data_IF_579890859135
#
_entry.id   IF_579890859135
#
_cell.length_a   1.000
_cell.length_b   1.000
_cell.length_c   1.000
_cell.angle_alpha   90.00
_cell.angle_beta   90.00
_cell.angle_gamma   90.00
#
_symmetry.space_group_name_H-M   'P 1'
#
loop_
_entity.id
_entity.type
_entity.pdbx_description
1 polymer ?
#
# COMPACT_ATOMS: atom_id res chain seq x y z
N UNK A 1 16.67 -56.57 -13.19
CA UNK A 1 15.95 -55.44 -12.84
C UNK A 1 16.09 -54.36 -12.23
N UNK A 2 17.11 -54.59 -11.59
CA UNK A 2 17.32 -53.12 -10.52
C UNK A 2 18.37 -51.96 -11.02
N UNK A 3 19.09 -52.22 -11.81
CA UNK A 3 20.36 -51.23 -12.64
C UNK A 3 19.64 -50.05 -13.57
N UNK A 4 17.99 -50.34 -13.79
CA UNK A 4 17.28 -49.24 -14.61
C UNK A 4 17.07 -48.31 -14.02
N UNK A 5 16.35 -48.22 -12.53
CA UNK A 5 15.66 -47.11 -11.61
C UNK A 5 17.26 -46.09 -11.29
N UNK A 6 18.58 -46.78 -10.87
CA UNK A 6 19.58 -45.65 -10.82
C UNK A 6 19.78 -44.77 -11.63
N UNK A 7 19.63 -45.48 -12.67
CA UNK A 7 20.46 -44.41 -14.54
C UNK A 7 19.12 -43.09 -14.37
N UNK A 8 18.43 -43.28 -14.09
CA UNK A 8 16.43 -42.28 -14.67
C UNK A 8 16.94 -41.90 -13.31
N UNK A 9 17.50 -41.64 -12.15
CA UNK A 9 17.61 -40.31 -10.91
C UNK A 9 18.46 -39.47 -11.83
N UNK A 10 19.84 -39.14 -12.50
CA UNK A 10 20.54 -38.95 -12.94
C UNK A 10 20.25 -37.65 -13.96
N UNK A 11 19.72 -38.67 -14.80
CA UNK A 11 19.36 -37.92 -15.98
C UNK A 11 18.07 -36.74 -15.62
N UNK A 12 17.56 -37.36 -14.84
CA UNK A 12 16.05 -36.33 -14.72
C UNK A 12 17.21 -34.85 -14.00
N UNK A 13 17.85 -35.20 -12.84
CA UNK A 13 18.42 -34.07 -12.22
C UNK A 13 19.46 -33.15 -13.10
N UNK A 14 19.92 -34.09 -14.16
CA UNK A 14 20.70 -32.89 -15.31
C UNK A 14 19.74 -32.26 -15.75
N UNK A 15 19.11 -32.99 -16.04
CA UNK A 15 17.88 -32.03 -17.32
C UNK A 15 16.95 -31.02 -16.85
N UNK A 16 16.95 -31.12 -15.29
CA UNK A 16 15.97 -30.36 -14.18
C UNK A 16 16.84 -28.92 -14.18
N UNK A 17 18.20 -29.02 -13.72
CA UNK A 17 19.79 -27.94 -14.17
C UNK A 17 19.55 -27.64 -15.13
N UNK A 18 19.34 -27.92 -16.26
CA UNK A 18 19.57 -27.02 -17.55
C UNK A 18 18.10 -26.39 -17.96
N UNK A 19 17.31 -27.29 -17.51
CA UNK A 19 15.93 -26.27 -17.35
C UNK A 19 15.70 -25.12 -16.71
N UNK A 20 15.80 -25.34 -15.12
CA UNK A 20 16.08 -24.23 -14.36
C UNK A 20 17.43 -23.10 -14.66
N UNK A 21 18.74 -23.56 -14.97
CA UNK A 21 19.62 -22.55 -15.89
C UNK A 21 18.97 -21.59 -16.63
N UNK A 22 17.82 -22.04 -17.37
CA UNK A 22 17.16 -21.21 -18.21
C UNK A 22 16.16 -19.98 -17.78
N UNK A 23 15.70 -21.02 -16.49
CA UNK A 23 14.71 -19.98 -16.26
C UNK A 23 15.07 -18.62 -14.99
N UNK A 24 16.56 -19.45 -14.65
CA UNK A 24 16.66 -18.15 -13.81
C UNK A 24 17.26 -16.72 -13.82
N UNK A 25 17.39 -16.33 -15.64
CA UNK A 25 17.80 -15.42 -16.09
C UNK A 25 16.03 -14.46 -15.93
N UNK A 26 15.34 -15.13 -15.76
CA UNK A 26 13.71 -14.09 -15.54
C UNK A 26 13.39 -14.11 -13.90
N UNK A 27 14.27 -14.50 -13.06
CA UNK A 27 13.81 -14.30 -11.48
C UNK A 27 14.68 -13.18 -11.38
N UNK A 28 13.71 -12.45 -10.30
CA UNK A 28 14.38 -10.93 -10.51
C UNK A 28 14.30 -10.70 -9.14
N UNK A 29 15.18 -9.54 -8.37
CA UNK A 29 15.00 -9.43 -7.06
C UNK A 29 14.92 -7.84 -6.53
N UNK A 30 13.55 -7.68 -6.21
CA UNK A 30 12.60 -6.89 -5.87
C UNK A 30 13.07 -5.82 -4.67
N UNK A 31 13.24 -4.81 -4.63
CA UNK A 31 13.20 -3.85 -3.69
C UNK A 31 12.42 -2.43 -3.39
N UNK A 32 11.48 -2.49 -2.40
CA UNK A 32 10.52 -1.66 -2.46
C UNK A 32 10.73 -0.50 -1.21
N UNK A 33 11.33 0.19 -1.03
CA UNK A 33 11.74 0.81 0.37
C UNK A 33 12.31 -0.16 0.89
N UNK A 34 12.16 -0.72 1.67
CA UNK A 34 12.59 -0.97 3.05
C UNK A 34 12.24 -2.13 2.56
N UNK A 35 11.28 -2.75 2.35
CA UNK A 35 11.24 -3.96 1.73
C UNK A 35 11.68 -4.71 0.66
N UNK A 36 11.88 -6.19 0.77
CA UNK A 36 12.54 -7.06 -0.06
C UNK A 36 11.85 -8.21 -0.64
N UNK A 37 12.16 -8.23 -1.70
CA UNK A 37 10.96 -9.45 -2.51
C UNK A 37 11.35 -10.25 -3.55
N UNK A 38 11.16 -11.19 -3.97
CA UNK A 38 11.73 -11.61 -5.52
C UNK A 38 10.02 -11.54 -6.42
N UNK A 39 10.77 -11.58 -7.59
CA UNK A 39 9.50 -12.18 -8.19
C UNK A 39 10.12 -12.66 -9.86
N UNK A 40 9.33 -12.93 -10.75
CA UNK A 40 9.97 -13.36 -12.57
C UNK A 40 9.22 -12.96 -13.31
N UNK A 41 9.80 -12.88 -14.71
CA UNK A 41 9.11 -12.29 -16.01
C UNK A 41 8.18 -13.00 -16.09
N UNK A 42 7.00 -12.67 -16.26
CA UNK A 42 5.98 -13.34 -16.85
C UNK A 42 4.77 -13.33 -17.99
N UNK A 43 5.57 -12.53 -18.73
CA UNK A 43 4.89 -11.66 -20.05
C UNK A 43 5.78 -11.45 -20.82
N UNK A 44 5.95 -12.08 -21.98
CA UNK A 44 6.73 -11.28 -23.24
C UNK A 44 7.27 -9.96 -23.10
N UNK A 45 6.43 -8.95 -22.44
CA UNK A 45 6.61 -7.75 -22.35
C UNK A 45 7.34 -6.99 -21.17
N UNK A 46 8.08 -7.85 -20.82
CA UNK A 46 8.60 -7.76 -19.52
C UNK A 46 8.25 -7.38 -17.71
N UNK A 47 6.63 -7.66 -18.02
CA UNK A 47 5.89 -7.42 -16.64
C UNK A 47 6.19 -8.91 -15.82
N UNK A 48 6.79 -8.22 -14.70
CA UNK A 48 6.88 -9.10 -13.13
C UNK A 48 5.91 -9.66 -12.44
N UNK A 49 5.81 -10.85 -12.36
CA UNK A 49 5.10 -11.66 -11.41
C UNK A 49 5.65 -11.37 -9.61
N UNK A 50 5.21 -11.17 -8.73
CA UNK A 50 5.94 -11.24 -7.25
C UNK A 50 4.48 -10.95 -6.17
N UNK A 51 4.59 -11.57 -5.02
CA UNK A 51 3.87 -11.55 -3.72
C UNK A 51 3.44 -9.83 -3.82
N UNK A 52 2.43 -9.51 -3.56
CA UNK A 52 1.63 -8.05 -3.01
C UNK A 52 2.49 -7.90 -1.71
N UNK A 53 2.29 -9.23 -0.85
CA UNK A 53 3.00 -9.72 0.80
C UNK A 53 4.16 -8.94 0.71
N UNK A 54 5.14 -9.67 -0.64
CA UNK A 54 6.89 -9.06 -0.02
C UNK A 54 6.94 -8.27 -0.69
N UNK A 55 5.56 -6.92 -1.37
CA UNK A 55 6.09 -6.22 -2.16
C UNK A 55 5.52 -4.96 -0.97
N UNK A 56 4.50 -5.17 -0.37
CA UNK A 56 3.67 -3.51 0.25
C UNK A 56 3.07 -3.24 -0.46
N UNK A 57 2.53 -1.40 -0.45
CA UNK A 57 2.14 -0.96 -1.56
C UNK A 57 2.71 0.34 -1.77
N UNK A 58 3.91 0.30 -2.00
CA UNK A 58 4.73 1.40 -3.05
C UNK A 58 4.46 1.48 -4.48
N UNK A 59 4.24 2.53 -5.45
CA UNK A 59 4.03 2.58 -6.32
C UNK A 59 5.25 2.23 -7.25
N UNK A 60 6.50 2.82 -6.63
CA UNK A 60 7.86 2.33 -7.34
C UNK A 60 8.76 1.31 -6.72
N UNK A 61 9.79 0.66 -7.31
CA UNK A 61 9.90 -0.58 -7.09
C UNK A 61 11.74 -0.75 -7.74
N UNK A 62 12.67 -1.20 -7.35
CA UNK A 62 13.78 -1.37 -7.99
C UNK A 62 14.33 -2.85 -8.16
N UNK A 63 14.26 -3.17 -9.58
CA UNK A 63 14.56 -4.62 -10.02
C UNK A 63 15.66 -4.80 -10.24
N UNK A 64 16.38 -5.95 -9.56
CA UNK A 64 18.04 -6.50 -10.11
C UNK A 64 17.93 -7.90 -10.66
N UNK A 65 18.27 -7.70 -11.48
CA UNK A 65 18.37 -8.96 -12.89
C UNK A 65 19.34 -9.76 -12.50
N UNK A 66 19.58 -11.11 -12.95
CA UNK A 66 20.70 -12.04 -12.76
C UNK A 66 22.41 -11.74 -12.94
N UNK A 67 22.74 -10.79 -14.02
CA UNK A 67 23.23 -10.29 -14.56
C UNK A 67 24.23 -8.79 -13.84
N UNK A 68 23.48 -8.38 -12.37
CA UNK A 68 23.16 -7.46 -11.45
C UNK A 68 22.78 -5.96 -12.40
N UNK A 69 22.39 -5.86 -13.28
CA UNK A 69 21.46 -4.39 -14.18
C UNK A 69 20.11 -4.19 -13.08
N UNK A 70 20.24 -2.88 -12.40
CA UNK A 70 19.20 -2.35 -12.19
C UNK A 70 17.82 -1.30 -12.68
N UNK A 71 16.91 -2.02 -12.51
CA UNK A 71 16.04 -1.17 -13.55
C UNK A 71 14.89 -0.95 -12.54
N UNK A 72 14.31 0.86 -12.44
CA UNK A 72 13.47 1.61 -12.44
C UNK A 72 12.04 0.14 -12.38
N UNK A 73 11.25 0.14 -11.95
CA UNK A 73 9.87 -0.68 -12.03
C UNK A 73 8.83 -0.34 -11.23
N UNK A 74 7.58 0.19 -11.98
CA UNK A 74 6.47 0.87 -11.19
C UNK A 74 5.47 -0.78 -11.28
N UNK A 75 4.71 -0.67 -9.49
CA UNK A 75 3.27 -1.37 -9.81
C UNK A 75 2.39 -1.10 -10.77
N UNK A 76 2.04 -1.50 -11.18
CA UNK A 76 0.76 -1.77 -12.26
C UNK A 76 -0.67 -2.18 -12.00
N UNK A 77 -0.24 -3.23 -11.27
CA UNK A 77 -1.56 -4.10 -10.57
C UNK A 77 -1.19 -4.83 -9.60
N UNK A 78 -2.53 -5.02 -8.42
CA UNK A 78 -2.45 -5.74 -7.07
C UNK A 78 -3.21 -6.45 -6.47
N UNK A 79 -3.70 -7.73 -6.84
CA UNK A 79 -4.64 -8.47 -6.65
C UNK A 79 -4.61 -8.51 -4.65
N UNK A 80 -5.08 -7.85 -3.75
CA UNK A 80 -4.59 -7.85 -2.38
C UNK A 80 -5.40 -9.43 -1.59
N UNK A 81 -6.34 -10.15 -2.82
CA UNK A 81 -7.04 -11.18 -1.95
C UNK A 81 -6.01 -12.84 -2.31
N UNK A 82 -5.40 -12.33 -3.57
CA UNK A 82 -4.65 -13.07 -4.28
C UNK A 82 -3.05 -13.28 -3.63
N UNK A 83 -2.57 -12.24 -2.90
CA UNK A 83 -1.57 -12.00 -2.59
C UNK A 83 -0.02 -12.12 -3.66
N UNK A 84 -0.91 -11.37 -5.05
CA UNK A 84 -0.34 -11.11 -6.17
C UNK A 84 -0.10 -9.77 -6.02
N UNK A 85 1.48 -9.38 -6.66
CA UNK A 85 1.01 -8.03 -7.55
C UNK A 85 2.14 -7.85 -8.97
N UNK A 86 1.65 -6.99 -9.96
CA UNK A 86 2.11 -7.30 -11.27
C UNK A 86 3.56 -5.82 -11.21
N UNK A 87 4.53 -6.06 -11.81
CA UNK A 87 5.26 -4.58 -11.50
C UNK A 87 5.51 -4.58 -13.10
N UNK A 88 6.02 -3.57 -13.73
CA UNK A 88 6.12 -2.92 -15.29
C UNK A 88 7.60 -2.22 -15.21
N UNK A 89 8.59 -2.77 -15.58
CA UNK A 89 10.01 -2.26 -15.28
C UNK A 89 9.54 -1.15 -16.33
N UNK A 90 10.47 -0.04 -16.35
CA UNK A 90 10.53 1.10 -16.83
C UNK A 90 11.46 0.94 -18.31
N UNK A 91 12.00 -0.14 -18.76
CA UNK A 91 12.93 -0.56 -19.98
C UNK A 91 12.56 -2.31 -19.83
N UNK A 92 12.63 -2.33 -21.24
CA UNK A 92 12.90 -4.01 -21.44
C UNK A 92 13.62 -4.75 -20.74
N UNK A 93 13.86 -6.07 -19.93
CA UNK A 93 14.67 -6.64 -18.86
C UNK A 93 15.30 -7.60 -20.16
N UNK A 94 15.13 -7.54 -20.74
CA UNK A 94 16.10 -8.31 -21.99
C UNK A 94 16.34 -9.66 -21.97
N UNK A 95 15.89 -10.22 -20.98
CA UNK A 95 15.42 -11.53 -20.50
C UNK A 95 13.88 -12.02 -21.04
N UNK A 96 13.88 -13.57 -21.71
CA UNK A 96 12.59 -14.20 -21.96
C UNK A 96 12.02 -14.58 -20.67
N UNK A 97 10.19 -14.47 -20.75
CA UNK A 97 9.86 -15.01 -19.96
C UNK A 97 9.37 -16.39 -19.46
N UNK A 98 9.43 -16.35 -17.96
CA UNK A 98 9.26 -18.20 -17.87
C UNK A 98 7.65 -18.62 -18.49
N UNK A 99 7.88 -19.98 -19.72
CA UNK A 99 6.94 -20.25 -19.72
C UNK A 99 5.44 -20.97 -18.59
N UNK A 100 4.40 -20.55 -19.01
CA UNK A 100 3.40 -21.04 -17.84
C UNK A 100 3.01 -22.05 -18.57
N UNK A 101 2.62 -23.21 -17.10
CA UNK A 101 2.27 -24.70 -17.35
C UNK A 101 0.81 -23.99 -17.46
N UNK A 102 0.20 -24.83 -18.96
CA UNK A 102 -1.48 -25.31 -19.06
C UNK A 102 -2.22 -25.72 -17.75
N UNK A 103 -3.17 -24.48 -18.01
CA UNK A 103 -4.39 -24.80 -16.50
C UNK A 103 -4.38 -26.44 -16.53
N UNK A 104 -4.18 -26.95 -14.97
CA UNK A 104 -4.52 -28.17 -14.29
C UNK A 104 -3.90 -28.26 -13.05
N UNK A 105 -4.83 -29.24 -12.51
CA UNK A 105 -3.94 -29.29 -11.17
C UNK A 105 -3.18 -29.89 -10.93
N UNK A 106 -2.41 -29.72 -10.01
CA UNK A 106 -0.97 -29.68 -9.41
C UNK A 106 -0.85 -31.29 -8.94
N UNK A 107 -0.77 -32.13 -9.03
CA UNK A 107 -0.66 -33.99 -8.49
C UNK A 107 0.31 -33.90 -6.80
N UNK A 108 -0.62 -34.73 -6.08
CA UNK A 108 0.28 -34.64 -4.81
C UNK A 108 1.43 -35.54 -4.91
N UNK A 109 2.64 -35.17 -4.18
CA UNK A 109 4.09 -35.77 -4.82
C UNK A 109 4.61 -35.43 -5.92
N UNK A 110 3.97 -34.35 -6.65
CA UNK A 110 5.13 -34.27 -7.89
C UNK A 110 5.85 -32.91 -7.10
N UNK A 111 6.86 -33.48 -8.44
CA UNK A 111 8.44 -32.89 -7.55
C UNK A 111 8.50 -30.82 -8.40
N UNK A 112 8.61 -30.31 -8.15
CA UNK A 112 9.05 -29.20 -7.65
C UNK A 112 10.17 -28.17 -7.90
N UNK A 113 10.19 -27.40 -8.37
CA UNK A 113 11.77 -26.55 -8.24
C UNK A 113 11.18 -25.47 -8.02
N UNK A 114 11.75 -24.48 -7.13
CA UNK A 114 11.48 -23.11 -6.36
C UNK A 114 12.46 -22.25 -6.64
N UNK A 115 12.43 -21.30 -7.42
CA UNK A 115 13.63 -20.59 -7.21
C UNK A 115 12.83 -19.03 -7.15
N UNK A 116 14.19 -18.56 -6.20
CA UNK A 116 14.07 -17.05 -5.70
C UNK A 116 15.51 -16.36 -5.70
N UNK A 117 15.09 -14.87 -5.52
CA UNK A 117 16.60 -14.47 -5.57
C UNK A 117 15.95 -12.97 -5.08
N UNK A 118 16.65 -12.48 -3.68
CA UNK A 118 16.65 -11.57 -3.18
C UNK A 118 17.78 -10.37 -3.05
N UNK A 119 17.51 -8.98 -2.71
CA UNK A 119 18.50 -8.02 -3.23
C UNK A 119 19.63 -8.40 -2.34
N UNK A 120 20.70 -8.57 -2.92
CA UNK A 120 22.11 -8.76 -1.82
C UNK A 120 22.31 -10.30 -2.25
N UNK A 121 21.44 -10.96 -2.32
CA UNK A 121 21.85 -12.66 -2.30
C UNK A 121 21.75 -13.51 -4.16
N UNK A 122 22.50 -14.18 -3.75
CA UNK A 122 22.55 -15.06 -5.08
C UNK A 122 20.98 -15.73 -5.27
N UNK A 123 20.79 -16.27 -6.73
CA UNK A 123 19.60 -17.11 -7.05
C UNK A 123 19.36 -18.24 -5.93
N UNK A 124 18.89 -18.73 -5.09
CA UNK A 124 18.09 -19.97 -4.56
C UNK A 124 17.23 -20.61 -5.42
N UNK A 125 17.65 -22.09 -5.57
CA UNK A 125 17.34 -23.36 -5.85
C UNK A 125 16.86 -24.84 -4.90
N UNK A 126 15.84 -24.09 -4.79
CA UNK A 126 15.18 -25.72 -3.75
C UNK A 126 13.97 -26.41 -4.11
N UNK A 127 14.27 -27.84 -4.24
CA UNK A 127 13.70 -28.66 -4.90
C UNK A 127 12.68 -29.75 -3.92
N UNK A 128 11.20 -29.79 -4.10
CA UNK A 128 10.18 -29.47 -3.20
C UNK A 128 9.51 -30.50 -3.84
N UNK A 129 8.21 -30.81 -2.81
CA UNK A 129 7.14 -32.06 -3.55
C UNK A 129 5.72 -31.03 -2.66
N UNK A 130 4.68 -31.56 -3.72
CA UNK A 130 3.32 -30.94 -3.53
C UNK A 130 3.30 -32.02 -2.46
N UNK A 131 2.64 -31.26 -1.20
CA UNK A 131 2.38 -32.09 -0.14
C UNK A 131 0.98 -31.78 0.16
N UNK A 132 0.23 -30.76 -0.02
CA UNK A 132 -1.23 -30.71 -0.32
C UNK A 132 -1.78 -30.12 -1.56
N UNK A 133 -2.95 -30.64 -1.90
CA UNK A 133 -3.34 -30.18 -3.12
C UNK A 133 -4.29 -29.33 -2.87
N UNK A 134 -5.37 -28.82 -3.64
CA UNK A 134 -5.96 -27.98 -3.46
C UNK A 134 -7.46 -28.67 -2.97
N UNK A 135 -8.46 -28.88 -1.71
CA UNK A 135 -9.65 -28.83 -1.90
C UNK A 135 -10.90 -27.50 -1.82
N UNK A 136 -11.07 -28.03 -3.01
CA UNK A 136 -12.37 -26.73 -3.69
C UNK A 136 -13.08 -26.89 -2.31
N UNK A 137 -12.82 -25.17 -1.53
CA UNK A 137 -13.35 -25.23 0.06
C UNK A 137 -14.04 -24.03 -0.42
N UNK A 138 -15.30 -23.76 -0.67
CA UNK A 138 -16.44 -22.65 -1.00
C UNK A 138 -15.36 -21.36 -0.26
N UNK A 139 -15.40 -20.56 -1.25
CA UNK A 139 -14.54 -18.85 -0.82
C UNK A 139 -13.52 -18.73 -0.37
N UNK A 140 -12.61 -19.94 -0.57
CA UNK A 140 -10.99 -20.04 -0.85
C UNK A 140 -10.48 -20.20 -2.15
N UNK A 141 -9.47 -19.11 -2.29
CA UNK A 141 -8.74 -19.11 -3.61
C UNK A 141 -8.09 -20.65 -3.36
N UNK A 142 -8.00 -21.70 -4.94
CA UNK A 142 -7.32 -22.39 -5.17
C UNK A 142 -5.87 -22.45 -4.69
N UNK A 143 -5.26 -22.86 -3.60
CA UNK A 143 -3.94 -22.93 -3.15
C UNK A 143 -2.86 -24.71 -2.80
N UNK A 144 -2.21 -24.94 -3.11
CA UNK A 144 -1.22 -26.30 -2.88
C UNK A 144 -0.36 -25.83 -2.00
N UNK A 145 0.48 -27.12 -1.43
CA UNK A 145 1.28 -26.40 -0.61
C UNK A 145 2.60 -27.68 -1.36
N UNK A 146 3.91 -27.09 -0.59
CA UNK A 146 4.89 -27.45 -0.78
C UNK A 146 5.73 -27.68 0.47
N UNK A 147 6.28 -28.62 0.41
CA UNK A 147 7.50 -29.10 1.63
C UNK A 147 8.49 -28.30 1.45
N UNK A 148 8.38 -27.10 1.44
CA UNK A 148 9.80 -26.39 1.34
C UNK A 148 9.18 -24.83 1.79
N UNK A 149 10.12 -24.14 2.86
CA UNK A 149 10.15 -22.81 3.01
C UNK A 149 10.75 -21.86 2.13
N UNK A 150 9.98 -20.93 1.19
CA UNK A 150 10.81 -19.77 0.11
C UNK A 150 9.99 -18.49 0.71
N UNK A 151 10.91 -17.48 0.43
CA UNK A 151 10.25 -16.25 0.10
C UNK A 151 9.33 -16.31 -0.59
N UNK A 152 8.35 -15.41 -0.18
CA UNK A 152 6.75 -14.97 -1.15
C UNK A 152 7.31 -14.22 -2.41
N UNK A 153 6.39 -14.55 -3.78
CA UNK A 153 7.13 -14.11 -4.86
C UNK A 153 7.79 -15.21 -5.62
N UNK A 154 8.60 -16.02 -4.98
CA UNK A 154 9.25 -17.04 -5.48
C UNK A 154 8.33 -17.88 -6.33
N UNK A 155 8.96 -18.10 -7.99
CA UNK A 155 8.76 -18.89 -9.15
C UNK A 155 8.49 -20.21 -8.26
N UNK A 156 7.59 -21.19 -8.66
CA UNK A 156 7.08 -22.75 -8.63
C UNK A 156 7.25 -23.20 -10.06
N UNK A 157 8.27 -23.96 -10.18
CA UNK A 157 8.29 -25.01 -11.76
C UNK A 157 7.80 -26.17 -11.24
N UNK A 158 7.55 -26.78 -12.73
CA UNK A 158 7.67 -28.09 -12.67
C UNK A 158 8.96 -28.69 -12.96
N UNK A 159 9.11 -30.28 -13.12
CA UNK A 159 10.12 -30.69 -14.03
C UNK A 159 10.42 -30.34 -15.33
N UNK A 160 9.28 -29.66 -16.18
CA UNK A 160 9.37 -29.00 -17.37
C UNK A 160 10.13 -27.85 -17.64
N UNK A 161 10.45 -27.08 -16.44
CA UNK A 161 10.78 -25.35 -16.19
C UNK A 161 9.48 -24.42 -16.26
N UNK A 162 8.56 -25.24 -16.26
CA UNK A 162 7.33 -24.45 -16.56
C UNK A 162 6.59 -23.89 -15.56
N UNK A 163 5.97 -22.15 -14.95
CA UNK A 163 5.64 -21.84 -13.74
C UNK A 163 4.03 -22.72 -13.49
N UNK A 164 4.46 -23.75 -12.44
CA UNK A 164 3.42 -23.92 -11.22
C UNK A 164 2.44 -22.90 -10.77
N UNK A 165 3.16 -21.75 -10.45
CA UNK A 165 2.61 -20.62 -9.37
C UNK A 165 3.60 -19.76 -8.74
N UNK A 166 2.84 -18.97 -7.95
CA UNK A 166 3.72 -18.30 -7.04
C UNK A 166 4.07 -18.67 -6.05
N UNK A 167 4.55 -18.26 -4.74
CA UNK A 167 4.67 -18.69 -3.31
C UNK A 167 3.89 -17.23 -3.00
N UNK A 168 2.77 -17.64 -2.41
CA UNK A 168 1.92 -16.30 -1.40
C UNK A 168 2.13 -16.39 0.02
N UNK A 169 1.95 -14.81 0.68
CA UNK A 169 2.21 -15.22 1.98
C UNK A 169 0.82 -15.62 2.44
N UNK A 170 0.83 -16.58 3.23
CA UNK A 170 -0.48 -17.04 4.05
C UNK A 170 -1.50 -16.07 4.70
N UNK A 171 -2.68 -16.20 4.33
CA UNK A 171 -4.15 -15.28 4.70
C UNK A 171 -4.38 -15.63 6.25
N UNK A 172 -3.65 -14.81 7.22
CA UNK A 172 -4.39 -14.57 8.74
C UNK A 172 -2.87 -15.20 9.79
N UNK A 173 -3.19 -14.61 10.99
CA UNK A 173 -2.12 -15.14 11.86
C UNK A 173 -2.00 -16.76 12.07
N UNK A 174 -1.07 -17.66 12.97
CA UNK A 174 -0.34 -18.37 12.76
C UNK A 174 -0.54 -19.90 12.64
N UNK A 175 -0.79 -20.10 11.32
CA UNK A 175 -0.67 -21.94 11.26
C UNK A 175 0.88 -21.91 10.34
N UNK A 176 1.44 -21.32 10.22
CA UNK A 176 2.88 -21.63 9.42
C UNK A 176 3.31 -22.76 9.64
N UNK A 177 3.05 -23.99 9.41
CA UNK A 177 3.74 -24.99 9.33
C UNK A 177 5.60 -24.93 9.10
N UNK A 178 6.27 -24.91 9.97
CA UNK A 178 7.52 -24.50 9.60
C UNK A 178 8.00 -25.50 8.53
N UNK A 179 8.71 -24.88 7.35
CA UNK A 179 9.27 -25.56 6.29
C UNK A 179 8.29 -26.02 5.34
N UNK A 180 6.96 -24.99 5.72
CA UNK A 180 5.96 -25.37 4.27
C UNK A 180 5.91 -23.92 3.47
N UNK A 181 5.28 -23.84 2.55
CA UNK A 181 4.85 -22.48 1.48
C UNK A 181 3.48 -23.01 0.53
N UNK A 182 2.90 -21.76 0.99
CA UNK A 182 1.48 -21.80 -0.32
C UNK A 182 1.80 -21.55 -0.95
N UNK A 183 0.88 -22.19 -2.07
CA UNK A 183 1.54 -21.69 -3.67
C UNK A 183 0.55 -20.86 -4.36
N UNK A 184 -0.23 -20.06 -4.99
CA UNK A 184 -1.35 -19.74 -6.00
C UNK A 184 -1.08 -20.32 -7.37
N UNK A 185 -1.74 -21.10 -7.71
CA UNK A 185 -1.80 -21.75 -8.83
C UNK A 185 -1.20 -20.71 -10.50
N UNK A 186 -1.01 -20.98 -11.18
CA UNK A 186 -0.44 -19.90 -12.51
C UNK A 186 -1.86 -19.67 -13.28
N UNK A 187 -2.62 -20.60 -13.16
CA UNK A 187 -4.47 -20.78 -13.38
C UNK A 187 -4.94 -19.66 -12.83
N UNK A 188 -4.62 -19.56 -12.19
CA UNK A 188 -5.24 -18.37 -10.74
C UNK A 188 -4.63 -16.95 -11.23
N UNK A 189 -3.77 -16.80 -12.03
CA UNK A 189 -2.99 -15.63 -12.35
C UNK A 189 -3.49 -15.14 -14.11
N UNK A 190 -4.25 -15.60 -14.51
CA UNK A 190 -4.05 -16.12 -15.69
C UNK A 190 -5.27 -14.57 -16.03
N UNK A 191 -5.96 -14.23 -15.14
CA UNK A 191 -6.94 -12.88 -15.54
C UNK A 191 -6.45 -11.80 -15.83
N UNK A 192 -5.51 -11.57 -14.58
CA UNK A 192 -4.40 -10.83 -14.00
C UNK A 192 -3.74 -10.17 -15.23
N UNK A 193 -2.72 -11.69 -15.64
CA UNK A 193 -1.90 -11.48 -16.66
C UNK A 193 -2.58 -11.13 -17.96
N UNK A 194 -3.79 -11.45 -18.20
CA UNK A 194 -4.47 -11.45 -19.71
C UNK A 194 -4.38 -9.28 -19.53
N UNK A 195 -5.00 -9.20 -18.49
CA UNK A 195 -5.22 -7.77 -18.41
C UNK A 195 -4.22 -6.28 -18.39
N UNK A 196 -3.09 -7.34 -18.55
CA UNK A 196 -1.59 -6.49 -18.42
C UNK A 196 -0.85 -6.85 -19.84
N UNK A 197 -1.22 -7.96 -20.74
CA UNK A 197 -0.72 -8.62 -21.97
C UNK A 197 -1.05 -7.50 -23.05
N UNK A 198 -0.42 -6.43 -23.09
CA UNK A 198 0.03 -4.95 -24.05
C UNK A 198 1.11 -4.69 -23.70
N UNK A 199 1.96 -3.61 -24.81
CA UNK A 199 2.66 -2.86 -25.09
C UNK A 199 3.39 -2.61 -23.89
N UNK A 200 4.66 -2.72 -23.49
CA UNK A 200 4.96 -1.89 -22.12
C UNK A 200 5.09 -0.52 -21.77
N UNK A 201 5.03 0.30 -22.86
CA UNK A 201 5.02 1.56 -23.05
C UNK A 201 3.71 2.32 -22.71
N UNK A 202 2.82 1.27 -22.50
CA UNK A 202 1.18 1.52 -22.14
C UNK A 202 0.97 1.05 -20.35
N UNK A 203 2.14 0.39 -20.05
CA UNK A 203 1.75 0.01 -18.88
C UNK A 203 2.74 0.79 -17.87
N UNK A 204 4.13 1.22 -17.91
CA UNK A 204 5.01 1.92 -17.64
C UNK A 204 4.95 2.99 -16.73
N UNK A 205 3.93 3.57 -17.04
CA UNK A 205 3.33 5.35 -16.61
C UNK A 205 2.02 4.91 -15.81
N UNK A 206 1.57 3.92 -15.78
CA UNK A 206 0.09 3.56 -15.57
C UNK A 206 -0.18 3.38 -13.77
N UNK A 207 -0.88 4.24 -13.30
CA UNK A 207 -0.87 4.24 -11.84
C UNK A 207 -1.01 2.84 -11.20
N UNK A 208 -1.00 2.62 -9.93
CA UNK A 208 -1.44 0.77 -9.38
C UNK A 208 -2.63 0.96 -9.10
N UNK A 209 -3.41 -0.14 -9.96
CA UNK A 209 -4.58 -0.36 -9.30
C UNK A 209 -4.41 -1.67 -8.04
N UNK A 210 -5.02 -1.51 -7.17
CA UNK A 210 -5.15 -2.06 -6.18
C UNK A 210 -6.73 -2.79 -5.96
N UNK A 211 -7.22 -4.11 -5.47
CA UNK A 211 -8.05 -4.68 -5.85
C UNK A 211 -8.41 -5.30 -4.44
N UNK A 212 -9.71 -5.17 -3.84
CA UNK A 212 -10.64 -5.36 -2.59
C UNK A 212 -10.49 -7.03 -2.90
N UNK A 213 -9.80 -7.80 -1.81
CA UNK A 213 -10.13 -9.03 -1.23
C UNK A 213 -11.81 -9.68 -0.89
N UNK A 214 -12.23 -8.70 -0.99
CA UNK A 214 -13.57 -9.28 -0.92
C UNK A 214 -14.54 -9.25 -2.20
N UNK A 215 -14.39 -8.14 -3.08
CA UNK A 215 -15.27 -8.01 -4.17
C UNK A 215 -14.50 -7.19 -5.45
N UNK A 216 -12.74 -7.61 -5.24
CA UNK A 216 -12.10 -7.42 -6.15
C UNK A 216 -12.31 -6.28 -7.20
N UNK A 217 -13.26 -5.08 -6.41
CA UNK A 217 -13.22 -3.73 -6.98
C UNK A 217 -12.13 -3.02 -6.39
N UNK A 218 -11.46 -1.98 -7.48
CA UNK A 218 -10.21 -1.33 -7.22
C UNK A 218 -10.55 -0.24 -6.22
N UNK A 219 -9.52 -0.15 -5.41
CA UNK A 219 -9.73 0.69 -4.51
C UNK A 219 -7.86 1.95 -4.07
N UNK A 220 -8.21 2.54 -3.56
CA UNK A 220 -7.11 3.53 -3.33
C UNK A 220 -6.96 3.17 -1.92
N UNK A 221 -5.26 2.68 -1.94
CA UNK A 221 -4.37 2.76 -0.69
C UNK A 221 -4.72 3.63 0.62
N UNK A 222 -5.16 4.48 0.66
CA UNK A 222 -5.82 5.62 1.56
C UNK A 222 -7.09 5.53 2.15
N UNK A 223 -7.64 4.51 1.59
CA UNK A 223 -9.18 3.74 1.86
C UNK A 223 -9.05 3.13 2.98
N UNK A 224 -9.61 3.28 3.45
CA UNK A 224 -10.10 2.15 4.75
C UNK A 224 -10.26 1.13 4.78
N UNK A 225 -11.75 1.48 3.90
CA UNK A 225 -12.80 0.72 3.34
C UNK A 225 -12.78 0.41 1.91
N UNK A 226 -12.95 -0.44 1.00
CA UNK A 226 -13.62 -0.86 0.26
C UNK A 226 -15.09 0.06 -0.38
N UNK A 227 -15.28 0.92 -1.26
CA UNK A 227 -16.15 1.67 -1.59
C UNK A 227 -17.91 0.66 -2.11
N UNK A 228 -17.07 -0.26 -2.75
CA UNK A 228 -17.90 -1.52 -3.33
C UNK A 228 -18.58 -2.12 -2.53
N UNK A 229 -18.34 -2.62 -1.33
CA UNK A 229 -18.46 -3.69 -0.53
C UNK A 229 -18.02 -3.15 1.37
N UNK A 230 -17.96 -2.29 1.41
CA UNK A 230 -17.48 -1.64 2.76
C UNK A 230 -16.47 -2.42 3.36
N UNK A 231 -16.00 -3.60 3.23
CA UNK A 231 -14.84 -4.26 3.47
C UNK A 231 -13.87 -3.63 4.10
N UNK A 232 -12.46 -4.38 5.52
CA UNK A 232 -11.99 -3.44 5.87
C UNK A 232 -10.75 -3.72 5.03
N UNK A 233 -9.61 -2.88 4.20
CA UNK A 233 -8.87 -2.87 3.29
C UNK A 233 -7.50 -3.14 3.80
N UNK A 234 -6.76 -4.74 3.31
CA UNK A 234 -5.47 -4.79 4.31
C UNK A 234 -4.72 -3.32 4.02
N UNK A 235 -4.09 -2.33 4.73
CA UNK A 235 -3.69 -1.11 4.85
C UNK A 235 -2.16 -1.02 4.11
N UNK A 236 -1.72 -0.05 3.86
CA UNK A 236 -0.53 -0.07 3.53
C UNK A 236 0.70 0.55 5.27
N UNK A 237 -0.23 0.46 5.69
CA UNK A 237 0.29 1.40 7.06
C UNK A 237 0.71 0.02 7.96
N UNK A 238 1.89 -0.15 8.51
CA UNK A 238 1.77 -1.29 9.53
C UNK A 238 1.47 -0.52 10.55
N UNK A 239 0.54 -1.95 11.56
CA UNK A 239 0.16 -1.58 12.47
C UNK A 239 0.90 -0.60 13.79
N UNK A 240 1.33 0.39 13.73
CA UNK A 240 2.13 1.24 14.54
C UNK A 240 1.74 1.50 16.29
N UNK A 241 1.68 0.63 17.19
CA UNK A 241 0.82 0.55 18.61
C UNK A 241 0.75 2.41 19.21
N UNK A 242 2.08 2.87 18.56
CA UNK A 242 1.91 4.60 19.14
C UNK A 242 0.90 5.33 18.37
N UNK A 243 0.69 5.01 16.87
CA UNK A 243 -0.29 5.51 15.82
C UNK A 243 -1.83 4.91 16.47
N UNK A 244 -2.03 3.78 17.20
CA UNK A 244 -3.24 3.05 17.01
C UNK A 244 -3.75 3.84 18.66
N UNK A 245 -3.13 4.02 19.65
CA UNK A 245 -3.00 4.59 20.60
C UNK A 245 -4.13 6.24 20.26
N UNK A 246 -2.65 7.00 19.40
CA UNK A 246 -3.29 8.52 18.96
C UNK A 246 -5.01 8.29 18.26
N UNK A 247 -4.93 7.28 17.34
CA UNK A 247 -6.13 7.43 16.50
C UNK A 247 -7.48 6.80 17.17
N UNK A 248 -7.07 5.89 18.99
CA UNK A 248 -8.35 5.84 20.18
C UNK A 248 -8.48 6.91 20.48
N UNK A 249 -7.16 7.78 20.70
CA UNK A 249 -7.63 9.52 21.63
C UNK A 249 -8.34 10.64 20.80
N UNK A 250 -8.19 10.48 19.12
CA UNK A 250 -9.16 10.91 18.46
C UNK A 250 -10.20 10.48 18.07
N UNK A 251 -10.57 9.13 18.51
CA UNK A 251 -11.97 8.94 18.44
C UNK A 251 -13.10 9.51 19.15
N UNK A 252 -11.81 9.02 20.40
CA UNK A 252 -12.81 9.73 21.95
C UNK A 252 -12.76 11.15 22.32
N UNK A 253 -12.13 11.93 21.05
CA UNK A 253 -12.15 13.44 21.59
C UNK A 253 -13.31 14.03 20.69
N UNK A 254 -13.29 13.00 19.30
CA UNK A 254 -14.79 13.36 18.14
C UNK A 254 -15.78 12.86 18.95
N UNK A 255 -15.80 11.69 19.63
CA UNK A 255 -16.97 11.49 20.18
C UNK A 255 -16.75 12.27 21.43
N UNK A 256 -16.54 12.71 22.49
CA UNK A 256 -16.79 14.20 23.18
C UNK A 256 -17.11 15.36 22.42
N UNK A 257 -17.10 15.47 21.36
CA UNK A 257 -17.43 16.66 20.42
C UNK A 257 -19.12 16.06 19.71
N UNK A 258 -19.44 15.08 20.09
CA UNK A 258 -20.51 14.46 19.34
C UNK A 258 -20.35 14.08 18.14
N UNK A 259 -19.43 13.55 17.66
CA UNK A 259 -19.09 13.58 16.06
C UNK A 259 -18.49 11.63 16.12
N UNK A 260 -19.16 11.11 15.22
CA UNK A 260 -18.83 9.74 14.86
C UNK A 260 -17.38 9.64 14.13
N UNK A 261 -16.20 9.67 14.86
CA UNK A 261 -15.01 9.52 13.96
C UNK A 261 -15.13 8.79 12.87
N UNK A 262 -15.62 7.71 12.22
CA UNK A 262 -15.57 7.02 11.22
C UNK A 262 -16.56 7.70 10.08
N UNK A 263 -17.42 8.36 10.03
CA UNK A 263 -17.75 9.02 9.31
C UNK A 263 -17.20 10.37 9.23
N UNK A 264 -16.14 11.09 9.73
CA UNK A 264 -15.11 12.26 9.32
C UNK A 264 -14.57 11.90 8.99
N UNK A 265 -13.91 10.38 8.66
CA UNK A 265 -12.76 10.01 8.27
C UNK A 265 -12.57 10.27 6.99
N UNK A 266 -11.51 10.61 6.12
CA UNK A 266 -11.59 11.06 4.88
C UNK A 266 -9.95 10.74 4.27
N UNK A 267 -9.30 9.95 5.00
CA UNK A 267 -7.96 9.21 4.84
C UNK A 267 -7.35 8.38 6.32
N UNK A 268 -6.21 7.76 6.36
CA UNK A 268 -5.80 7.02 6.94
C UNK A 268 -5.05 7.31 7.97
N UNK A 269 -4.67 8.73 8.01
CA UNK A 269 -4.22 9.30 8.99
C UNK A 269 -5.30 10.63 9.02
N UNK A 270 -6.06 11.04 8.33
CA UNK A 270 -7.17 12.50 8.29
C UNK A 270 -8.44 12.38 8.43
N UNK A 271 -8.79 13.00 9.54
CA UNK A 271 -10.21 12.99 9.41
C UNK A 271 -10.83 14.68 8.86
N UNK A 272 -11.93 15.03 8.85
CA UNK A 272 -12.37 16.26 8.29
C UNK A 272 -13.63 16.43 8.66
N UNK A 273 -13.98 17.38 10.06
CA UNK A 273 -14.93 17.53 10.35
C UNK A 273 -15.74 19.22 9.62
N UNK A 274 -17.36 19.06 9.91
CA UNK A 274 -17.29 20.68 10.43
C UNK A 274 -17.86 20.92 11.71
N UNK A 275 -17.37 21.79 12.64
CA UNK A 275 -17.85 22.21 14.13
C UNK A 275 -17.85 23.72 13.80
N UNK A 276 -19.00 23.89 14.75
CA UNK A 276 -19.73 25.60 14.89
C UNK A 276 -18.82 25.73 16.18
N UNK A 277 -18.03 27.14 15.95
CA UNK A 277 -17.69 28.08 16.90
C UNK A 277 -18.84 27.49 18.61
N UNK A 278 -19.47 28.47 17.91
CA UNK A 278 -20.75 28.17 19.15
C UNK A 278 -21.98 27.57 19.17
N UNK A 279 -22.71 27.38 19.84
CA UNK A 279 -24.02 26.46 19.52
C UNK A 279 -25.56 27.05 19.02
N UNK A 280 -24.85 28.54 18.43
CA UNK A 280 -25.79 29.52 18.24
C UNK A 280 -24.80 30.11 16.35
N UNK A 281 -23.97 29.54 16.55
CA UNK A 281 -23.65 29.85 15.08
C UNK A 281 -24.00 29.04 14.01
N UNK A 282 -24.26 29.92 12.88
CA UNK A 282 -25.26 29.83 11.70
C UNK A 282 -24.40 28.76 10.53
N UNK A 283 -23.35 28.90 10.80
CA UNK A 283 -21.87 28.16 9.51
C UNK A 283 -20.95 27.29 10.49
N UNK A 284 -20.96 26.01 9.71
CA UNK A 284 -19.87 25.28 10.53
C UNK A 284 -18.20 25.20 10.11
N UNK A 285 -17.50 25.66 10.77
CA UNK A 285 -16.12 25.58 10.34
C UNK A 285 -15.76 24.19 9.77
N UNK A 286 -14.89 23.95 8.93
CA UNK A 286 -14.20 22.65 8.59
C UNK A 286 -13.31 22.64 9.03
N UNK A 287 -12.61 21.57 9.74
CA UNK A 287 -11.51 21.14 10.41
C UNK A 287 -10.62 20.30 9.71
N UNK A 288 -9.61 20.33 9.38
CA UNK A 288 -8.89 19.15 8.81
C UNK A 288 -7.62 18.79 9.92
N UNK A 289 -8.15 17.61 10.53
CA UNK A 289 -6.83 16.60 11.33
C UNK A 289 -6.63 15.91 11.05
N UNK A 290 -5.18 16.16 10.87
CA UNK A 290 -3.94 14.91 10.40
C UNK A 290 -2.73 13.95 11.64
N UNK A 291 -2.89 13.18 11.89
CA UNK A 291 -1.74 12.36 12.34
C UNK A 291 0.03 12.39 11.11
N UNK A 292 0.91 12.56 11.85
CA UNK A 292 2.24 11.90 11.34
C UNK A 292 2.47 10.29 11.55
N UNK A 293 2.99 10.71 10.53
CA UNK A 293 3.65 9.08 10.11
C UNK A 293 3.83 8.47 11.17
N UNK A 294 5.01 8.88 12.63
CA UNK A 294 5.39 8.48 13.33
C UNK A 294 4.24 8.03 14.51
N UNK A 295 3.29 8.88 14.20
CA UNK A 295 1.59 8.39 15.76
C UNK A 295 2.37 9.19 16.65
N UNK A 296 3.34 10.59 16.37
CA UNK A 296 3.83 11.74 17.54
C UNK A 296 2.72 13.00 17.28
N UNK A 297 2.69 13.29 16.39
CA UNK A 297 2.26 14.74 16.37
C UNK A 297 0.68 14.71 15.70
N UNK A 298 0.37 15.91 16.15
CA UNK A 298 -1.22 15.88 15.66
C UNK A 298 -1.48 17.47 15.03
N UNK A 299 -1.54 17.39 13.63
CA UNK A 299 -2.28 18.92 12.90
C UNK A 299 -3.25 18.91 12.84
N UNK A 300 -3.57 20.34 13.30
CA UNK A 300 -5.51 20.92 13.02
C UNK A 300 -5.00 22.25 12.17
N UNK A 301 -5.99 22.03 11.34
CA UNK A 301 -6.46 23.33 10.03
C UNK A 301 -7.58 23.40 9.72
N UNK A 302 -7.91 24.71 10.29
CA UNK A 302 -9.11 25.43 9.68
C UNK A 302 -8.70 26.28 8.76
N UNK A 303 -9.37 26.93 7.51
CA UNK A 303 -9.73 27.92 6.95
C UNK A 303 -10.54 28.78 7.51
N UNK A 304 -9.62 30.40 7.10
CA UNK A 304 -10.08 31.46 7.65
C UNK A 304 -10.81 32.86 6.70
N UNK A 305 -9.93 32.89 5.66
CA UNK A 305 -10.25 33.93 4.88
C UNK A 305 -9.46 33.49 3.36
N UNK A 306 -9.77 34.29 2.42
CA UNK A 306 -9.20 33.92 0.92
C UNK A 306 -8.25 35.55 1.22
N UNK A 307 -6.99 35.14 0.68
CA UNK A 307 -6.17 36.79 0.21
C UNK A 307 -6.66 37.78 -0.25
N UNK A 308 -7.17 39.04 0.06
CA UNK A 308 -7.74 40.48 -0.69
C UNK A 308 -7.11 40.59 -1.92
N UNK A 309 -7.76 41.26 -2.97
CA UNK A 309 -7.04 41.57 -4.09
C UNK A 309 -6.63 42.76 -3.91
N UNK A 310 -6.11 43.73 -3.09
CA UNK A 310 -5.99 44.78 -2.35
C UNK A 310 -5.33 44.68 -1.37
N UNK A 311 -4.42 45.84 -1.07
CA UNK A 311 -3.87 45.66 0.21
C UNK A 311 -3.39 44.67 0.70
N UNK A 312 -2.29 44.05 0.11
CA UNK A 312 -1.64 42.99 0.18
C UNK A 312 -0.52 43.32 1.70
N UNK A 313 0.13 44.09 1.51
CA UNK A 313 1.19 44.50 2.10
C UNK A 313 0.72 45.20 3.76
N UNK A 314 -0.27 45.94 4.26
CA UNK A 314 -1.30 46.02 5.20
C UNK A 314 -1.38 44.55 5.72
N UNK A 315 -1.93 43.86 4.99
CA UNK A 315 -2.67 42.69 5.62
C UNK A 315 -1.11 41.16 5.48
N UNK A 316 -0.36 41.31 4.68
CA UNK A 316 0.54 40.36 5.38
C UNK A 316 1.07 40.81 6.78
N UNK A 317 1.61 41.91 6.40
CA UNK A 317 1.87 42.61 8.03
C UNK A 317 1.48 42.25 9.15
N UNK A 318 -0.12 42.59 9.06
CA UNK A 318 -0.99 41.94 9.99
C UNK A 318 -0.57 40.29 10.46
N UNK A 319 -0.82 40.16 9.44
CA UNK A 319 -0.53 38.10 10.07
C UNK A 319 0.60 38.18 10.32
N UNK A 320 1.20 38.07 9.88
CA UNK A 320 3.20 38.51 10.78
C UNK A 320 3.08 39.04 12.20
N UNK A 321 2.16 40.25 12.80
CA UNK A 321 1.98 40.83 13.40
C UNK A 321 1.13 40.08 14.62
N UNK A 322 0.06 39.05 13.84
CA UNK A 322 -0.52 38.50 14.73
C UNK A 322 -0.13 36.71 15.51
N UNK A 323 0.98 36.49 14.30
CA UNK A 323 1.69 35.57 14.70
C UNK A 323 2.63 35.77 15.53
N UNK A 324 3.40 36.85 15.45
CA UNK A 324 4.47 37.26 16.60
C UNK A 324 4.04 37.60 18.39
N UNK A 325 2.55 38.00 18.15
CA UNK A 325 2.28 38.14 19.81
C UNK A 325 0.73 37.48 20.02
N UNK A 326 0.75 36.13 19.33
CA UNK A 326 0.16 35.04 19.59
C UNK A 326 1.29 34.23 20.09
N UNK A 327 1.57 34.10 21.83
CA UNK A 327 2.02 33.04 22.56
C UNK A 327 1.08 32.11 22.48
N UNK A 328 0.50 31.67 22.00
CA UNK A 328 -0.18 30.61 22.10
C UNK A 328 0.24 28.78 21.04
N UNK A 329 -0.86 28.15 20.88
CA UNK A 329 0.16 27.25 19.67
C UNK A 329 -0.83 27.18 18.63
N UNK A 330 -1.77 28.48 18.21
CA UNK A 330 -2.46 28.71 16.77
C UNK A 330 -1.21 29.37 15.95
N UNK A 331 -1.17 28.89 14.98
CA UNK A 331 -0.61 29.69 13.91
C UNK A 331 -0.70 30.53 12.46
N UNK A 332 -1.29 31.45 12.22
CA UNK A 332 -1.29 31.48 10.56
C UNK A 332 -0.90 31.42 9.60
N UNK A 333 -1.30 30.89 8.37
CA UNK A 333 -0.40 30.51 7.16
C UNK A 333 -1.01 30.88 6.21
N UNK A 334 -0.30 30.82 5.10
CA UNK A 334 -1.14 31.21 3.76
C UNK A 334 -1.03 29.94 2.63
N UNK A 335 -1.78 29.50 2.36
CA UNK A 335 -1.27 28.55 1.14
C UNK A 335 -2.14 29.06 -0.06
N UNK A 336 -1.67 28.98 -1.57
CA UNK A 336 -2.44 29.24 -3.02
C UNK A 336 -2.77 30.68 -2.15
N UNK A 337 -4.41 30.97 -2.61
CA UNK A 337 -5.27 31.95 -2.21
C UNK A 337 -5.85 32.25 -0.36
N UNK A 338 -5.63 30.80 -0.18
CA UNK A 338 -5.83 31.01 1.18
C UNK A 338 -5.27 31.30 2.65
N UNK A 339 -5.99 32.33 3.68
CA UNK A 339 -5.17 31.92 4.83
C UNK A 339 -6.02 31.17 5.46
N UNK A 340 -5.50 29.87 6.45
CA UNK A 340 -5.88 28.77 7.51
C UNK A 340 -5.10 29.08 8.56
N UNK A 341 -6.03 29.09 9.71
CA UNK A 341 -5.14 28.85 11.23
C UNK A 341 -4.79 27.29 11.42
N UNK A 342 -3.54 26.91 11.96
CA UNK A 342 -3.01 25.72 12.10
C UNK A 342 -2.88 25.76 13.48
N UNK A 343 -2.79 23.97 13.78
CA UNK A 343 -1.83 24.15 14.83
C UNK A 343 -1.37 22.63 15.18
N UNK A 344 0.34 22.52 15.97
CA UNK A 344 0.59 21.13 15.52
C UNK A 344 1.32 21.02 17.19
N UNK A 345 0.09 19.77 17.30
CA UNK A 345 0.79 19.61 19.17
C UNK A 345 1.43 18.58 19.29
N UNK A 346 1.88 18.02 19.97
CA UNK A 346 2.77 16.59 20.53
C UNK A 346 1.70 16.25 21.25
N UNK A 347 1.38 14.58 20.99
CA UNK A 347 0.46 13.98 21.81
C UNK A 347 1.08 13.00 22.65
N UNK A 348 2.50 13.10 23.06
CA UNK A 348 3.15 12.70 23.93
C UNK A 348 2.46 13.04 25.38
N UNK A 349 2.23 12.05 25.87
CA UNK A 349 1.42 12.40 27.43
C UNK A 349 -0.29 13.00 27.48
N UNK A 350 -0.42 13.94 26.30
CA UNK A 350 -1.81 14.25 26.06
C UNK A 350 -3.10 13.05 26.79
N UNK A 351 -3.96 13.99 27.29
CA UNK A 351 -5.37 13.25 27.11
C UNK A 351 -6.22 13.40 26.01
N UNK A 352 -7.37 12.46 26.04
CA UNK A 352 -8.30 12.78 24.56
C UNK A 352 -9.07 13.96 25.37
N UNK A 353 -9.21 14.69 26.28
CA UNK A 353 -9.75 15.58 26.54
C UNK A 353 -9.11 17.38 26.00
N UNK A 354 -7.59 17.19 26.20
CA UNK A 354 -6.48 17.77 25.61
C UNK A 354 -7.08 18.45 24.46
N UNK A 355 -7.18 16.56 23.33
CA UNK A 355 -7.11 16.99 22.24
C UNK A 355 -8.56 17.51 21.86
N UNK A 356 -9.40 17.40 22.48
CA UNK A 356 -10.93 18.09 22.07
C UNK A 356 -10.86 19.48 22.27
N UNK A 357 -10.47 20.03 23.27
CA UNK A 357 -10.59 21.23 23.93
C UNK A 357 -8.86 22.28 22.65
N UNK A 358 -8.45 21.56 22.01
CA UNK A 358 -7.24 21.88 21.10
C UNK A 358 -8.47 21.93 19.70
N UNK A 359 -9.42 20.81 18.96
CA UNK A 359 -10.18 21.01 18.14
C UNK A 359 -10.77 22.38 17.89
N UNK A 360 -11.52 22.60 19.48
CA UNK A 360 -12.57 23.54 19.70
C UNK A 360 -11.74 24.63 20.15
N UNK A 361 -10.84 24.87 20.59
CA UNK A 361 -9.89 26.06 20.43
C UNK A 361 -9.70 27.15 19.17
N UNK A 362 -9.14 26.03 18.09
CA UNK A 362 -9.05 26.07 16.62
C UNK A 362 -10.25 26.81 16.11
N UNK A 363 -11.55 25.71 16.37
CA UNK A 363 -12.77 26.67 15.44
C UNK A 363 -13.27 27.91 16.52
N UNK A 364 -12.71 28.18 17.55
CA UNK A 364 -13.18 29.49 18.15
C UNK A 364 -12.20 30.36 17.34
N UNK A 365 -11.08 30.28 17.44
CA UNK A 365 -9.79 31.12 17.07
C UNK A 365 -9.99 31.38 15.48
N UNK A 366 -10.64 30.52 14.95
CA UNK A 366 -10.52 30.79 13.32
C UNK A 366 -11.56 31.47 12.74
N UNK A 367 -12.53 31.52 14.12
CA UNK A 367 -14.16 32.10 13.76
C UNK A 367 -13.25 33.46 13.88
N UNK A 368 -12.70 34.15 15.24
CA UNK A 368 -12.26 35.31 15.77
C UNK A 368 -11.28 35.76 14.72
N UNK A 369 -10.46 35.33 13.81
CA UNK A 369 -9.56 36.01 13.20
C UNK A 369 -10.37 35.94 11.84
N UNK A 370 -11.26 35.24 11.35
CA UNK A 370 -12.34 35.08 10.35
C UNK A 370 -13.18 36.75 10.46
N UNK A 371 -13.29 36.98 11.89
CA UNK A 371 -14.52 38.18 12.15
C UNK A 371 -12.92 39.42 11.65
N UNK A 372 -12.05 39.40 12.72
CA UNK A 372 -10.80 40.32 12.08
C UNK A 372 -10.79 40.67 11.00
N UNK A 373 -10.37 39.78 10.15
CA UNK A 373 -9.54 40.20 8.96
C UNK A 373 -10.68 40.39 8.12
N UNK A 374 -12.10 39.90 7.95
CA UNK A 374 -12.80 40.35 7.25
C UNK A 374 -13.46 41.90 7.50
N UNK A 375 -14.07 42.12 8.48
CA UNK A 375 -13.95 43.74 9.21
C UNK A 375 -12.78 44.46 8.43
N UNK A 376 -11.26 44.36 8.43
CA UNK A 376 -10.43 44.73 8.87
C UNK A 376 -9.57 45.14 7.31
N UNK A 377 -9.97 43.93 6.35
CA UNK A 377 -9.40 43.81 5.35
C UNK A 377 -10.79 43.77 3.91
N UNK A 378 -11.66 43.63 4.32
CA UNK A 378 -12.86 43.24 3.34
C UNK A 378 -12.37 41.65 2.87
N UNK A 379 -11.34 41.25 3.32
CA UNK A 379 -10.93 39.56 3.23
C UNK A 379 -12.13 38.58 3.24
N UNK A 380 -12.72 37.80 2.11
CA UNK A 380 -14.09 37.11 1.56
C UNK A 380 -13.73 35.79 2.90
N UNK A 381 -14.80 35.70 3.94
CA UNK A 381 -14.62 34.48 4.64
C UNK A 381 -14.25 33.01 4.00
N UNK A 382 -13.83 32.33 4.27
CA UNK A 382 -13.90 30.90 4.25
C UNK A 382 -14.33 29.46 5.40
N UNK A 383 -14.97 29.23 5.00
CA UNK A 383 -15.49 27.92 5.74
C UNK A 383 -15.40 26.44 5.56
N UNK A 384 -14.50 26.05 4.64
CA UNK A 384 -14.19 25.10 3.88
C UNK A 384 -12.95 25.27 2.73
N UNK A 385 -12.21 24.23 3.46
CA UNK A 385 -10.78 24.48 2.98
C UNK A 385 -11.08 23.82 1.26
N UNK A 386 -10.47 24.64 0.54
CA UNK A 386 -10.12 24.28 -1.45
C UNK A 386 -9.73 23.18 -1.37
N UNK A 387 -10.30 21.87 -2.43
CA UNK A 387 -9.87 20.60 -2.06
C UNK A 387 -8.30 20.62 -3.36
N UNK A 388 -7.48 19.96 -2.06
CA UNK A 388 -5.95 19.39 -2.58
C UNK A 388 -6.45 18.54 -3.64
#
# INVERSE_FOLDING_TARGET
MTAQLAAHGDGDLALLHERVARARRAIVAIRAGALATTGWVALGNGVVVTSRRGLGYPAEVALTLEDGRRLAGRVIAADVGRDVALVAPGEPPGVAALSLRAPGEPRLGERAAVLSCLPGQGLRLAVARICQVPRKVDGLLPSFELDVAAPPGAAVLDTDGRVLGVIAAPAGAPGELPGHSVVLPVGSLQPLLGSVDRPLLDLRDRAPVYRCPACEEPFDIESDRCLGCGRLLPHAFPPCPARAAVERMIRQALSALGIVANRARVGPRTWRIAQRPYPTAETATQVDIEIDEAGRLLSLRAPVVGVPAAHHEPFYRFLLTMNDQSTGEFRLSIADDEVSVSCVASLEGSSDHDAALLIDGLVQMADEYRRTLADTFEAAPRFESASR
#
